data_IF_430493451002
#
_entry.id   IF_430493451002
#
_cell.length_a   1.000
_cell.length_b   1.000
_cell.length_c   1.000
_cell.angle_alpha   90.00
_cell.angle_beta   90.00
_cell.angle_gamma   90.00
#
_symmetry.space_group_name_H-M   'P 1'
#
loop_
_entity.id
_entity.type
_entity.pdbx_description
1 polymer ?
#
# COMPACT_ATOMS: atom_id res chain seq x y z
N UNK A 1 4.61 14.75 3.15
CA UNK A 1 4.63 13.18 2.21
C UNK A 1 4.53 11.99 3.45
N UNK A 2 5.83 12.15 4.28
CA UNK A 2 5.27 10.88 5.51
C UNK A 2 4.33 10.29 6.34
N UNK A 3 3.53 11.33 6.77
CA UNK A 3 2.22 11.33 7.51
C UNK A 3 1.01 10.91 6.44
N UNK A 4 0.56 11.39 4.96
CA UNK A 4 0.31 11.62 4.22
C UNK A 4 0.31 9.78 3.85
N UNK A 5 1.22 8.95 3.47
CA UNK A 5 1.81 7.71 3.41
C UNK A 5 1.17 7.00 5.10
N UNK A 6 1.87 7.21 5.50
CA UNK A 6 0.59 7.07 7.08
C UNK A 6 -0.40 6.84 7.33
N UNK A 7 -1.30 7.77 6.92
CA UNK A 7 -2.82 8.26 7.05
C UNK A 7 -3.50 6.98 5.85
N UNK A 8 -2.27 6.97 4.40
CA UNK A 8 -3.06 5.85 3.67
C UNK A 8 -2.57 4.68 3.89
N UNK A 9 -1.62 4.24 4.51
CA UNK A 9 -1.75 2.39 4.59
C UNK A 9 -2.55 2.38 6.72
N UNK A 10 -2.83 3.48 7.53
CA UNK A 10 -3.40 3.45 8.23
C UNK A 10 -4.83 2.94 7.59
N UNK A 11 -5.28 3.92 6.92
CA UNK A 11 -6.82 3.85 6.56
C UNK A 11 -6.84 1.89 5.43
N UNK A 12 -5.89 1.94 4.49
CA UNK A 12 -6.34 0.64 4.12
C UNK A 12 -5.76 -0.55 5.10
N UNK A 13 -4.90 -0.41 5.84
CA UNK A 13 -5.52 -1.38 7.19
C UNK A 13 -6.61 -1.56 7.97
N UNK A 14 -7.17 -0.75 8.10
CA UNK A 14 -8.61 -1.24 8.69
C UNK A 14 -9.94 -1.07 7.60
N UNK A 15 -9.65 -0.58 6.00
CA UNK A 15 -10.27 -1.26 5.40
C UNK A 15 -10.19 -2.54 5.57
N UNK A 16 -8.85 -3.26 5.47
CA UNK A 16 -8.51 -4.79 5.06
C UNK A 16 -9.11 -5.20 6.35
N UNK A 17 -9.28 -4.69 7.44
CA UNK A 17 -10.18 -5.35 9.18
C UNK A 17 -11.53 -5.74 8.40
N UNK A 18 -12.22 -4.49 8.02
CA UNK A 18 -13.16 -4.59 8.01
C UNK A 18 -14.20 -5.56 7.58
N UNK A 19 -14.96 -6.53 8.31
CA UNK A 19 -15.85 -7.47 7.97
C UNK A 19 -17.12 -7.39 7.18
N UNK A 20 -17.50 -6.14 7.20
CA UNK A 20 -18.53 -5.69 6.32
C UNK A 20 -19.03 -6.57 4.95
N UNK A 21 -17.83 -6.82 3.98
CA UNK A 21 -18.51 -6.96 3.15
C UNK A 21 -18.22 -8.90 2.62
N UNK A 22 -17.56 -9.64 4.28
CA UNK A 22 -17.35 -11.00 4.32
C UNK A 22 -19.13 -11.56 4.19
N UNK A 23 -20.05 -11.51 4.31
CA UNK A 23 -21.61 -12.39 4.55
C UNK A 23 -22.18 -11.89 3.04
N UNK A 24 -21.47 -11.17 2.05
CA UNK A 24 -22.06 -10.61 0.79
C UNK A 24 -22.19 -11.81 -0.19
N UNK A 25 -23.22 -12.07 -0.03
CA UNK A 25 -23.59 -12.92 -1.66
C UNK A 25 -23.46 -12.17 -2.89
N UNK A 26 -23.05 -10.72 -3.18
CA UNK A 26 -23.14 -10.43 -4.28
C UNK A 26 -21.82 -10.51 -5.23
N UNK A 27 -22.27 -11.21 -6.33
CA UNK A 27 -21.33 -11.43 -7.46
C UNK A 27 -20.63 -10.04 -8.03
N UNK A 28 -19.84 -9.29 -7.90
CA UNK A 28 -19.06 -8.63 -8.99
C UNK A 28 -18.95 -9.36 -10.29
N UNK A 29 -19.50 -8.83 -11.47
CA UNK A 29 -18.99 -8.66 -13.08
C UNK A 29 -19.90 -10.53 -13.30
N UNK A 30 -20.55 -11.08 -12.79
CA UNK A 30 -21.49 -12.39 -12.44
C UNK A 30 -20.53 -13.72 -12.28
N UNK A 31 -19.32 -13.54 -11.95
CA UNK A 31 -18.31 -14.62 -11.62
C UNK A 31 -17.49 -14.30 -10.36
N UNK A 32 -17.34 -13.16 -9.62
CA UNK A 32 -16.54 -12.79 -8.63
C UNK A 32 -17.09 -12.79 -7.51
N UNK A 33 -16.95 -13.34 -6.49
CA UNK A 33 -17.51 -13.37 -5.55
C UNK A 33 -17.56 -11.76 -4.68
N UNK A 34 -18.52 -11.62 -3.87
CA UNK A 34 -18.20 -10.31 -3.52
C UNK A 34 -16.92 -9.78 -2.50
N UNK A 35 -17.03 -11.11 -1.14
CA UNK A 35 -15.75 -11.58 -0.77
C UNK A 35 -14.48 -10.96 -1.18
N UNK A 36 -14.53 -11.75 -2.47
CA UNK A 36 -13.33 -11.91 -3.02
C UNK A 36 -13.11 -10.61 -4.04
N UNK A 37 -13.45 -9.90 -4.45
CA UNK A 37 -13.80 -8.52 -5.42
C UNK A 37 -13.65 -7.73 -4.66
N UNK A 38 -13.75 -7.16 -3.11
CA UNK A 38 -13.72 -6.46 -2.38
C UNK A 38 -11.91 -6.99 -1.95
N UNK A 39 -11.15 -7.83 -2.04
CA UNK A 39 -9.80 -8.05 -1.62
C UNK A 39 -9.07 -7.71 -2.57
N UNK A 40 -9.99 -7.68 -4.12
CA UNK A 40 -8.46 -7.27 -4.72
C UNK A 40 -8.33 -6.05 -5.14
N UNK A 41 -9.93 -5.18 -4.77
CA UNK A 41 -9.83 -3.80 -5.02
C UNK A 41 -8.80 -3.42 -3.86
N UNK A 42 -8.96 -4.32 -2.73
CA UNK A 42 -7.76 -3.34 -1.53
C UNK A 42 -6.42 -4.00 -1.95
N UNK A 43 -5.84 -4.92 -2.38
CA UNK A 43 -4.84 -5.20 -2.85
C UNK A 43 -4.23 -4.37 -3.95
N UNK A 44 -4.83 -4.15 -4.98
CA UNK A 44 -4.69 -3.13 -5.90
C UNK A 44 -4.38 -1.63 -4.92
N UNK A 45 -5.08 -1.30 -4.85
CA UNK A 45 -5.19 -0.20 -3.59
C UNK A 45 -3.77 0.08 -3.08
N UNK A 46 -3.63 -1.50 -2.35
CA UNK A 46 -1.82 -1.43 -1.44
C UNK A 46 -0.56 -1.17 -2.33
N UNK A 47 -0.97 -1.90 -3.39
CA UNK A 47 0.24 -1.72 -4.22
C UNK A 47 0.27 -0.58 -4.98
N UNK A 48 -0.52 0.27 -5.38
CA UNK A 48 -0.98 1.69 -5.74
C UNK A 48 0.00 2.38 -4.12
N UNK A 49 -0.64 2.39 -3.49
CA UNK A 49 -0.26 2.98 -2.00
C UNK A 49 1.84 3.24 -2.11
N UNK A 50 2.19 1.90 -2.09
CA UNK A 50 3.07 1.45 -2.12
C UNK A 50 4.21 2.12 -3.21
N UNK A 51 3.52 2.11 -4.45
CA UNK A 51 4.61 2.60 -5.72
C UNK A 51 4.43 4.03 -5.32
N UNK A 52 3.34 4.94 -4.61
CA UNK A 52 3.57 6.08 -4.34
C UNK A 52 4.29 6.44 -3.10
N UNK A 53 4.84 5.75 -1.91
CA UNK A 53 5.19 5.95 -1.00
C UNK A 53 7.33 6.03 -1.64
N UNK A 54 7.36 4.59 -2.94
CA UNK A 54 8.71 4.63 -3.17
C UNK A 54 8.92 5.95 -4.12
N UNK A 55 7.96 6.35 -4.81
CA UNK A 55 8.00 7.25 -5.76
C UNK A 55 8.06 9.28 -4.99
N UNK A 56 7.61 9.38 -3.72
CA UNK A 56 7.63 10.47 -3.03
C UNK A 56 7.84 10.42 -1.56
N UNK A 57 8.33 9.27 -1.05
CA UNK A 57 8.61 9.08 0.35
C UNK A 57 10.22 8.64 0.52
N UNK A 58 10.15 7.99 -0.08
CA UNK A 58 11.69 6.88 -0.46
C UNK A 58 12.58 8.21 -0.50
N UNK A 59 13.95 8.59 0.40
CA UNK A 59 14.83 9.73 0.45
C UNK A 59 15.97 8.90 -0.67
N UNK A 60 16.36 9.87 -1.49
CA UNK A 60 17.29 9.84 -2.67
C UNK A 60 18.64 10.09 -2.50
N UNK A 61 18.67 10.46 -0.89
CA UNK A 61 20.55 10.97 -0.52
C UNK A 61 20.50 9.19 0.23
N UNK A 62 20.43 7.96 0.09
CA UNK A 62 20.36 6.97 0.97
C UNK A 62 22.07 6.17 -0.18
N UNK A 63 22.23 6.66 -0.67
CA UNK A 63 23.54 6.43 -1.75
C UNK A 63 24.74 7.12 -1.87
N UNK A 64 24.54 8.21 -0.40
CA UNK A 64 25.54 9.61 0.13
C UNK A 64 26.76 8.66 0.74
N UNK A 65 26.84 7.54 0.93
CA UNK A 65 28.42 7.30 1.89
C UNK A 65 29.38 6.94 0.52
N UNK A 66 30.01 7.79 0.25
CA UNK A 66 31.41 7.72 -0.25
C UNK A 66 32.38 6.81 0.85
N UNK A 67 32.85 5.85 0.54
CA UNK A 67 34.08 5.67 1.77
C UNK A 67 35.33 6.66 1.15
N UNK A 68 35.59 7.87 1.54
CA UNK A 68 36.52 8.56 1.03
C UNK A 68 36.84 9.30 2.05
N UNK A 69 37.46 8.65 3.44
CA UNK A 69 37.73 9.99 4.17
C UNK A 69 38.79 8.75 4.91
N UNK A 70 40.43 9.41 4.48
CA UNK A 70 41.81 8.83 4.60
C UNK A 70 42.31 8.01 5.93
N UNK A 71 43.45 7.00 5.29
CA UNK A 71 44.54 7.47 5.30
C UNK A 71 45.68 6.33 5.32
N UNK A 72 47.17 6.81 5.17
CA UNK A 72 47.26 7.05 3.79
C UNK A 72 48.55 6.11 3.19
#
# INVERSE_FOLDING_TARGET
MKYVAWILICLLVVLHQCTSPWQSEKLYLGFIPGVLGYHLVITLATAGAWALVVKFAWPKNLESHSPEDGNP
#
